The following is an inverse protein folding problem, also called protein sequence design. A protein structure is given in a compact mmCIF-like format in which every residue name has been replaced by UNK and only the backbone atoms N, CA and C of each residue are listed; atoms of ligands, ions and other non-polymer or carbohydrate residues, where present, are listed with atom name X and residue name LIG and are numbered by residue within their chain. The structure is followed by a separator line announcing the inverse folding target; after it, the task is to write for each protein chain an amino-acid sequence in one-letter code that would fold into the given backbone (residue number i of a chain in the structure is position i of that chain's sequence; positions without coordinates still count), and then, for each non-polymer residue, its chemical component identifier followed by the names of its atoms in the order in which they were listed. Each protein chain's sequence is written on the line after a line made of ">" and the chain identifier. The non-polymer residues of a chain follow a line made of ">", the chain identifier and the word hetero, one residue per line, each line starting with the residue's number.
data_IF_293340547654
#
_entry.id   IF_293340547654
#
_cell.length_a   1.000
_cell.length_b   1.000
_cell.length_c   1.000
_cell.angle_alpha   90.00
_cell.angle_beta   90.00
_cell.angle_gamma   90.00
#
_symmetry.space_group_name_H-M   'P 1'
#
loop_
_entity.id
_entity.type
_entity.pdbx_description
1 polymer ?
#
# COMPACT_ATOMS: atom_id res chain seq x y z
N UNK A 1 -3.70 -34.91 -3.68
CA UNK A 1 -4.26 -35.45 -2.76
C UNK A 1 -5.71 -34.67 -2.09
N UNK A 2 -6.51 -34.69 -2.53
CA UNK A 2 -7.92 -34.22 -2.27
C UNK A 2 -8.32 -34.90 -1.13
N UNK A 3 -8.13 -34.00 0.36
CA UNK A 3 -8.33 -34.48 1.72
C UNK A 3 -10.33 -34.19 1.47
N UNK A 4 -10.58 -35.37 1.98
CA UNK A 4 -12.52 -35.30 2.19
C UNK A 4 -12.06 -34.60 3.36
N UNK A 5 -13.10 -33.49 3.26
CA UNK A 5 -13.12 -32.47 4.36
C UNK A 5 -14.59 -32.98 4.98
N UNK A 6 -14.42 -33.00 6.07
CA UNK A 6 -15.57 -33.18 7.21
C UNK A 6 -15.98 -31.49 6.92
N UNK A 7 -17.59 -31.37 5.88
CA UNK A 7 -17.96 -29.92 6.09
C UNK A 7 -18.45 -30.06 7.42
N UNK A 8 -18.24 -28.64 7.77
CA UNK A 8 -19.42 -28.32 8.83
C UNK A 8 -20.09 -27.47 7.76
N UNK A 9 -21.76 -26.69 8.20
CA UNK A 9 -22.22 -26.23 7.29
C UNK A 9 -21.84 -24.60 7.36
N UNK A 10 -21.04 -24.14 7.63
CA UNK A 10 -20.61 -22.58 7.79
C UNK A 10 -18.76 -22.26 7.12
N UNK A 11 -18.09 -24.15 6.32
CA UNK A 11 -17.35 -23.47 5.48
C UNK A 11 -17.74 -23.63 4.37
N UNK A 12 -17.28 -22.35 3.25
CA UNK A 12 -17.24 -22.04 1.71
C UNK A 12 -15.79 -22.22 1.31
N UNK A 13 -15.55 -23.11 0.31
CA UNK A 13 -14.40 -22.61 -0.13
C UNK A 13 -14.52 -21.39 -1.32
N UNK A 14 -13.61 -20.25 -1.25
CA UNK A 14 -13.36 -19.19 -2.29
C UNK A 14 -13.44 -19.64 -3.36
N UNK A 15 -12.94 -21.05 -3.62
CA UNK A 15 -12.42 -21.36 -5.41
C UNK A 15 -14.66 -21.39 -5.62
N UNK A 16 -14.75 -22.63 -5.12
CA UNK A 16 -16.60 -22.98 -4.91
C UNK A 16 -17.65 -22.03 -5.01
N UNK A 17 -17.10 -20.72 -4.83
CA UNK A 17 -17.80 -19.54 -5.02
C UNK A 17 -17.46 -18.97 -6.00
N UNK A 18 -16.66 -18.78 -6.78
CA UNK A 18 -15.93 -18.35 -7.82
C UNK A 18 -16.61 -19.27 -8.78
N UNK A 19 -16.33 -20.27 -9.03
CA UNK A 19 -17.61 -20.84 -10.34
C UNK A 19 -18.64 -21.00 -9.95
N UNK A 20 -19.58 -20.50 -9.09
CA UNK A 20 -21.17 -20.02 -9.15
C UNK A 20 -21.11 -18.53 -9.61
N UNK A 21 -20.76 -18.47 -11.28
CA UNK A 21 -20.94 -17.78 -11.84
C UNK A 21 -22.31 -16.16 -11.70
N UNK A 22 -22.16 -16.14 -11.37
CA UNK A 22 -23.14 -14.33 -11.39
C UNK A 22 -21.97 -13.05 -11.64
N UNK A 23 -21.90 -13.08 -12.90
CA UNK A 23 -21.50 -12.38 -13.68
C UNK A 23 -21.46 -10.69 -13.34
N UNK A 24 -22.79 -10.57 -12.66
CA UNK A 24 -22.40 -8.81 -12.11
C UNK A 24 -23.05 -8.82 -10.77
N UNK A 25 -22.69 -8.03 -9.69
CA UNK A 25 -23.03 -7.52 -8.89
C UNK A 25 -24.04 -6.28 -8.67
N UNK A 26 -24.97 -6.03 -8.18
CA UNK A 26 -25.73 -4.94 -8.17
C UNK A 26 -25.03 -3.91 -6.90
N UNK A 27 -24.32 -3.12 -7.33
CA UNK A 27 -23.78 -2.11 -5.91
C UNK A 27 -25.31 -1.52 -5.38
N UNK A 28 -25.01 -1.34 -4.18
CA UNK A 28 -25.99 -0.71 -2.94
C UNK A 28 -25.94 0.82 -2.88
N UNK A 29 -26.22 1.52 -3.26
CA UNK A 29 -26.34 2.83 -2.29
C UNK A 29 -26.55 2.97 -0.58
N UNK A 30 -25.32 3.44 -0.25
CA UNK A 30 -25.61 3.29 1.31
C UNK A 30 -25.13 5.74 1.52
N UNK A 31 -25.51 5.87 2.69
CA UNK A 31 -25.48 7.30 3.42
C UNK A 31 -23.99 6.86 3.60
N UNK A 32 -23.35 7.81 3.33
CA UNK A 32 -21.84 8.52 3.77
C UNK A 32 -21.54 8.10 5.01
N UNK A 33 -22.02 8.56 5.77
CA UNK A 33 -21.84 8.05 6.92
C UNK A 33 -22.13 6.52 7.97
N UNK A 34 -22.50 5.80 6.79
CA UNK A 34 -22.51 4.24 7.15
C UNK A 34 -21.71 3.90 7.40
N UNK A 35 -21.29 2.82 8.43
CA UNK A 35 -20.17 2.06 8.79
C UNK A 35 -19.66 0.89 7.40
N UNK A 36 -18.45 0.74 7.05
CA UNK A 36 -18.01 0.56 6.08
C UNK A 36 -16.95 -0.72 6.64
N UNK A 37 -16.20 -0.58 7.84
CA UNK A 37 -15.60 -1.75 8.13
C UNK A 37 -14.99 -1.36 9.69
N UNK A 38 -14.61 -2.54 10.14
CA UNK A 38 -13.83 -2.67 11.52
C UNK A 38 -12.90 -2.68 11.49
N UNK A 39 -11.77 -2.15 11.92
CA UNK A 39 -10.13 -2.56 11.94
C UNK A 39 -9.96 -2.32 13.48
N UNK A 40 -9.07 -3.68 13.96
CA UNK A 40 -8.59 -3.46 15.23
C UNK A 40 -7.43 -3.06 15.77
N UNK A 41 -6.93 -2.18 16.59
CA UNK A 41 -5.49 -2.01 17.02
C UNK A 41 -5.25 -2.48 18.62
N UNK A 42 -3.91 -2.44 18.97
CA UNK A 42 -3.52 -2.96 19.76
C UNK A 42 -3.58 -2.57 21.12
N UNK A 43 -4.15 -1.05 20.92
CA UNK A 43 -4.73 -0.04 21.86
C UNK A 43 -3.53 0.30 23.25
N UNK A 44 -3.25 0.78 23.93
CA UNK A 44 -2.32 1.71 24.58
C UNK A 44 -3.15 1.03 26.10
N UNK A 45 -4.25 0.47 26.10
CA UNK A 45 -5.16 -0.38 27.59
C UNK A 45 -4.34 -1.93 27.71
N UNK A 46 -4.15 -2.53 26.67
CA UNK A 46 -3.70 -4.06 26.13
C UNK A 46 -4.86 -4.62 25.78
N UNK A 47 -6.41 -3.96 25.61
CA UNK A 47 -7.45 -4.59 24.75
C UNK A 47 -7.42 -4.32 23.81
N UNK A 48 -7.71 -5.22 22.64
CA UNK A 48 -7.85 -4.26 21.15
C UNK A 48 -8.95 -3.34 21.31
N UNK A 49 -8.46 -2.23 20.44
CA UNK A 49 -9.83 -1.20 19.97
C UNK A 49 -10.27 -1.68 18.71
N UNK A 50 -11.66 -1.74 18.05
CA UNK A 50 -12.49 -1.68 17.09
C UNK A 50 -12.50 -0.71 16.52
N UNK A 51 -11.77 0.01 15.46
CA UNK A 51 -11.82 1.40 14.98
C UNK A 51 -12.67 1.31 14.12
N UNK A 52 -13.94 2.24 13.65
CA UNK A 52 -15.22 2.12 12.96
C UNK A 52 -14.76 3.19 11.92
N UNK A 53 -14.95 2.44 10.52
CA UNK A 53 -14.59 3.61 9.36
C UNK A 53 -15.99 4.14 8.53
N UNK A 54 -16.02 4.61 8.55
CA UNK A 54 -17.62 5.46 7.56
C UNK A 54 -17.31 5.76 6.25
N UNK A 55 -17.92 4.94 5.24
CA UNK A 55 -17.97 4.16 3.66
C UNK A 55 -17.73 5.80 3.21
N UNK A 56 -18.43 6.86 3.15
CA UNK A 56 -17.60 7.81 2.84
C UNK A 56 -16.83 8.83 3.09
N UNK A 57 -16.95 9.35 4.26
CA UNK A 57 -15.07 9.61 4.92
C UNK A 57 -13.93 9.08 4.73
N UNK A 58 -14.25 7.58 4.17
CA UNK A 58 -12.81 6.49 4.29
C UNK A 58 -12.35 6.88 2.98
N UNK A 59 -13.22 6.62 1.84
CA UNK A 59 -13.44 6.32 1.05
C UNK A 59 -12.64 7.70 -0.12
N UNK A 60 -13.40 8.83 0.64
CA UNK A 60 -12.87 10.75 0.46
C UNK A 60 -11.94 10.54 0.72
N UNK A 61 -10.74 10.38 1.68
CA UNK A 61 -9.71 10.28 2.14
C UNK A 61 -8.59 9.42 1.60
N UNK A 62 -9.09 8.22 1.61
CA UNK A 62 -8.40 7.34 0.91
C UNK A 62 -7.76 8.02 -0.42
N UNK A 63 -9.10 8.08 -1.40
CA UNK A 63 -8.67 8.91 -2.58
C UNK A 63 -7.77 10.18 -2.87
N UNK A 64 -8.21 10.77 -1.80
CA UNK A 64 -7.08 12.30 -1.53
C UNK A 64 -5.66 12.01 -1.52
N UNK A 65 -5.98 11.41 -0.49
CA UNK A 65 -4.04 11.19 -0.26
C UNK A 65 -3.73 10.31 -1.34
N UNK A 66 -4.23 9.61 -1.91
CA UNK A 66 -3.35 8.61 -3.03
C UNK A 66 -3.14 9.41 -3.92
N UNK A 67 -4.00 10.78 -4.37
CA UNK A 67 -3.62 11.56 -5.32
C UNK A 67 -2.44 12.98 -4.83
N UNK A 68 -2.74 13.19 -4.09
CA UNK A 68 -1.99 14.37 -3.19
C UNK A 68 -0.86 13.97 -2.88
N UNK A 69 -0.51 12.62 -2.19
CA UNK A 69 0.88 12.13 -1.71
C UNK A 69 1.45 11.49 -2.28
N UNK A 70 0.74 10.57 -3.50
CA UNK A 70 1.77 9.71 -4.42
C UNK A 70 1.64 10.33 -6.16
N UNK A 71 0.95 11.27 -6.25
CA UNK A 71 0.84 11.84 -7.45
C UNK A 71 -0.33 10.84 -8.37
N UNK A 72 -0.36 9.90 -7.69
CA UNK A 72 -1.52 8.54 -8.15
C UNK A 72 -2.34 8.94 -9.17
N UNK A 73 -2.82 8.51 -10.13
CA UNK A 73 -4.31 8.28 -11.15
C UNK A 73 -4.30 7.69 -11.88
N UNK A 74 -5.37 7.58 -12.75
CA UNK A 74 -6.58 6.61 -13.47
C UNK A 74 -5.04 6.02 -14.53
N UNK A 75 -4.11 6.28 -14.58
CA UNK A 75 -2.98 5.67 -16.15
C UNK A 75 -2.15 5.38 -15.16
N UNK A 76 -2.05 5.27 -13.95
CA UNK A 76 -0.66 4.54 -13.20
C UNK A 76 -0.59 3.65 -12.48
N UNK A 77 0.27 2.53 -12.07
CA UNK A 77 0.07 1.55 -11.09
C UNK A 77 0.96 1.79 -10.26
N UNK A 78 0.38 1.65 -8.93
CA UNK A 78 0.93 1.57 -7.42
C UNK A 78 0.99 -0.15 -7.01
N UNK A 79 2.81 0.10 -5.98
CA UNK A 79 2.10 -1.63 -5.71
C UNK A 79 2.66 -0.75 -4.04
N UNK A 80 1.78 -1.21 -3.45
CA UNK A 80 1.65 -1.11 -2.20
C UNK A 80 2.08 -2.48 -1.67
N UNK A 81 3.05 -2.67 -0.65
CA UNK A 81 3.72 -3.99 0.02
C UNK A 81 3.05 -3.69 1.69
N UNK A 82 1.55 -3.99 1.59
CA UNK A 82 1.25 -3.97 3.09
C UNK A 82 0.01 -5.39 2.96
N UNK A 83 -0.17 -5.73 4.38
CA UNK A 83 -0.81 -6.84 4.33
C UNK A 83 -2.48 -6.68 5.19
N UNK A 84 -3.60 -7.09 4.31
CA UNK A 84 -4.58 -6.91 4.95
C UNK A 84 -5.15 -6.68 6.07
N UNK A 85 -4.39 -7.00 7.19
CA UNK A 85 -4.63 -7.04 8.44
C UNK A 85 -4.04 -5.44 9.00
N UNK A 86 -3.70 -4.66 8.28
CA UNK A 86 -3.48 -2.94 8.55
C UNK A 86 -4.00 -2.19 7.85
N UNK A 87 -4.28 -1.12 8.70
CA UNK A 87 -5.16 -0.37 7.47
C UNK A 87 -4.30 0.18 6.20
N UNK A 88 -3.30 -0.13 6.40
CA UNK A 88 -2.42 1.11 5.20
C UNK A 88 -2.74 -0.10 3.96
N UNK A 89 -2.53 -1.55 4.04
CA UNK A 89 -3.35 -2.33 2.74
C UNK A 89 -4.71 -2.05 2.24
N UNK A 90 -5.63 -1.77 3.44
CA UNK A 90 -6.74 -1.10 3.08
C UNK A 90 -7.06 -0.11 2.15
N UNK A 91 -6.08 0.73 2.65
CA UNK A 91 -6.39 2.20 2.27
C UNK A 91 -5.75 2.50 0.60
N UNK A 92 -4.62 2.12 0.51
CA UNK A 92 -3.76 2.23 -0.16
C UNK A 92 -2.89 1.06 -0.78
N UNK A 93 -3.46 -0.40 -0.59
CA UNK A 93 -3.41 -1.30 -1.78
C UNK A 93 -4.82 -1.28 -2.28
N UNK A 94 -5.99 -1.34 -2.17
CA UNK A 94 -7.24 -1.19 -2.36
C UNK A 94 -7.70 0.19 -2.55
N UNK A 95 -9.03 0.70 -1.53
CA UNK A 95 -9.75 1.33 -1.67
C UNK A 95 -9.24 2.90 -2.52
N UNK A 96 -8.02 3.36 -1.95
CA UNK A 96 -7.58 4.64 -2.44
C UNK A 96 -7.64 4.35 -4.34
N UNK A 97 -6.62 3.74 -4.68
CA UNK A 97 -6.49 3.37 -6.08
C UNK A 97 -7.81 2.94 -6.60
N UNK A 98 -8.46 2.05 -6.01
CA UNK A 98 -9.51 1.52 -6.88
C UNK A 98 -10.87 3.07 -7.26
N UNK A 99 -10.64 3.72 -6.03
CA UNK A 99 -11.41 4.95 -6.35
C UNK A 99 -11.20 5.36 -7.15
N UNK A 100 -10.03 5.48 -7.60
CA UNK A 100 -9.39 6.47 -8.87
C UNK A 100 -9.28 5.77 -10.46
N UNK A 101 -9.80 4.58 -10.22
CA UNK A 101 -9.79 3.88 -11.22
C UNK A 101 -8.08 3.79 -11.98
N UNK A 102 -7.10 3.49 -11.04
CA UNK A 102 -5.90 3.10 -10.95
C UNK A 102 -5.37 1.83 -11.33
N UNK A 103 -4.42 1.59 -11.35
CA UNK A 103 -3.99 -0.16 -11.20
C UNK A 103 -3.67 -0.47 -9.75
N UNK A 104 -3.80 -1.23 -9.20
CA UNK A 104 -3.23 -1.76 -8.42
C UNK A 104 -2.67 -3.31 -7.81
N UNK A 105 -1.46 -3.18 -7.71
CA UNK A 105 -0.98 -4.66 -7.48
C UNK A 105 -1.33 -5.63 -6.21
N UNK A 106 -1.85 -6.81 -6.03
CA UNK A 106 -1.96 -6.83 -4.75
C UNK A 106 -0.65 -8.06 -4.51
N UNK A 107 -0.06 -8.57 -3.68
CA UNK A 107 1.37 -9.48 -3.36
C UNK A 107 0.81 -10.10 -2.04
N UNK A 108 0.48 -11.01 -2.53
CA UNK A 108 -0.29 -12.73 -1.54
C UNK A 108 1.11 -12.39 -0.65
N UNK A 109 2.19 -12.52 -0.61
CA UNK A 109 3.70 -12.72 0.01
C UNK A 109 4.31 -11.55 -0.04
N UNK A 110 4.64 -10.57 0.58
CA UNK A 110 5.35 -9.37 0.24
C UNK A 110 6.89 -9.78 0.68
N UNK A 111 7.21 -10.86 1.11
CA UNK A 111 8.87 -11.25 1.61
C UNK A 111 8.77 -11.77 -0.06
N UNK A 112 8.42 -11.84 -0.79
CA UNK A 112 8.77 -12.22 -2.18
C UNK A 112 9.23 -11.18 -3.43
N UNK A 113 9.20 -9.69 -2.63
CA UNK A 113 9.98 -8.21 -3.27
C UNK A 113 11.56 -8.76 -2.37
N UNK A 114 12.00 -9.76 -1.25
CA UNK A 114 13.48 -9.89 -1.55
C UNK A 114 14.09 -10.70 -2.39
N UNK A 115 13.33 -10.98 -2.99
CA UNK A 115 14.13 -11.38 -5.04
C UNK A 115 14.10 -10.45 -5.79
N UNK A 116 15.10 -9.83 -5.72
CA UNK A 116 16.06 -9.01 -6.82
C UNK A 116 15.21 -9.33 -8.26
N UNK A 117 14.92 -10.74 -9.22
CA UNK A 117 14.65 -10.99 -9.87
C UNK A 117 12.88 -10.94 -10.21
N UNK A 118 12.19 -10.85 -8.71
CA UNK A 118 10.70 -11.25 -8.78
C UNK A 118 10.66 -9.71 -8.61
N UNK A 119 11.32 -9.06 -8.06
CA UNK A 119 10.90 -7.25 -7.71
C UNK A 119 11.03 -6.62 -9.07
N UNK A 120 12.48 -7.01 -9.60
CA UNK A 120 12.65 -6.11 -10.85
C UNK A 120 11.45 -6.45 -12.46
N UNK A 121 11.11 -8.08 -12.28
CA UNK A 121 10.21 -8.40 -12.83
C UNK A 121 8.79 -7.46 -13.01
N UNK A 122 8.28 -7.76 -11.63
CA UNK A 122 7.03 -6.63 -11.46
C UNK A 122 7.06 -5.36 -11.80
N UNK A 123 8.44 -4.59 -11.39
CA UNK A 123 8.70 -2.97 -11.68
C UNK A 123 8.41 -2.96 -13.15
N UNK A 124 9.05 -3.80 -13.60
CA UNK A 124 9.24 -3.54 -15.45
C UNK A 124 7.56 -3.77 -15.83
N UNK A 125 7.41 -5.22 -16.18
CA UNK A 125 6.37 -5.84 -16.77
C UNK A 125 5.01 -5.55 -15.91
N UNK A 126 4.89 -4.79 -15.24
CA UNK A 126 3.60 -4.13 -14.83
C UNK A 126 3.85 -2.82 -14.85
N UNK A 127 4.28 -2.09 -15.13
CA UNK A 127 4.96 -0.43 -14.99
C UNK A 127 4.95 0.17 -14.02
N UNK A 128 5.29 -0.07 -12.99
CA UNK A 128 5.09 0.68 -11.61
C UNK A 128 5.35 1.67 -11.38
N UNK A 129 4.62 2.58 -11.52
CA UNK A 129 4.79 4.41 -10.95
C UNK A 129 5.03 4.55 -9.93
N UNK A 130 4.43 3.88 -9.03
CA UNK A 130 4.57 4.20 -7.49
C UNK A 130 4.76 2.84 -6.65
N UNK A 131 6.03 2.95 -5.79
CA UNK A 131 6.69 1.73 -4.87
C UNK A 131 6.70 2.15 -3.46
N UNK A 132 5.40 1.90 -2.89
CA UNK A 132 5.24 2.24 -1.51
C UNK A 132 5.81 0.85 -0.41
N UNK A 133 6.27 0.68 0.50
CA UNK A 133 6.73 0.19 0.98
C UNK A 133 7.13 0.00 2.49
N UNK A 134 6.94 -1.19 3.78
CA UNK A 134 7.78 -0.91 5.17
C UNK A 134 8.91 -0.64 5.05
N UNK A 135 9.84 0.03 5.72
CA UNK A 135 11.07 0.53 6.06
C UNK A 135 11.50 -1.13 6.28
N UNK A 136 10.93 -1.86 7.03
CA UNK A 136 11.32 -3.35 7.41
C UNK A 136 11.58 -3.73 6.15
N UNK A 137 10.78 -3.83 5.26
CA UNK A 137 11.06 -4.69 3.94
C UNK A 137 11.90 -3.67 3.30
N UNK A 138 12.21 -2.44 3.39
CA UNK A 138 13.12 -1.88 2.17
C UNK A 138 14.69 -2.31 3.19
N UNK A 139 14.64 -2.30 4.50
CA UNK A 139 15.74 -3.03 4.81
C UNK A 139 16.26 -4.39 4.61
N UNK A 140 15.15 -5.03 4.57
CA UNK A 140 15.30 -6.66 4.01
C UNK A 140 15.99 -6.32 2.53
N UNK A 141 15.63 -5.94 1.40
CA UNK A 141 15.75 -5.67 0.32
C UNK A 141 17.31 -5.76 0.23
N UNK A 142 17.24 -4.16 0.65
CA UNK A 142 18.78 -3.59 1.03
C UNK A 142 19.87 -5.06 1.36
N UNK A 143 19.68 -5.46 2.45
CA UNK A 143 20.62 -6.30 2.98
C UNK A 143 20.93 -7.67 2.49
N UNK A 144 20.36 -8.43 1.71
CA UNK A 144 20.14 -9.38 0.37
C UNK A 144 20.40 -8.68 -1.46
N UNK A 145 20.16 -7.12 -1.35
CA UNK A 145 20.62 -6.97 -2.36
C UNK A 145 21.98 -6.95 -2.72
N UNK A 146 22.43 -7.70 -4.10
CA UNK A 146 23.57 -7.83 -4.97
C UNK A 146 23.98 -6.48 -5.60
N UNK A 147 25.00 -5.73 -4.95
CA UNK A 147 25.25 -4.18 -5.32
C UNK A 147 24.42 -3.94 -6.48
N UNK A 148 23.87 -4.70 -7.31
CA UNK A 148 22.88 -4.23 -8.48
C UNK A 148 21.70 -3.19 -8.21
N UNK A 149 22.00 -2.48 -9.36
CA UNK A 149 20.80 -1.13 -9.39
C UNK A 149 19.55 -1.76 -10.01
N UNK A 150 18.58 -1.77 -9.51
CA UNK A 150 17.34 -1.97 -9.88
C UNK A 150 16.27 -0.64 -10.60
N UNK A 151 17.07 -0.55 -11.60
CA UNK A 151 16.54 0.91 -11.80
C UNK A 151 16.13 0.80 -12.70
N UNK A 152 13.98 1.28 -12.70
CA UNK A 152 13.04 1.63 -13.58
C UNK A 152 12.79 2.56 -13.95
N UNK A 153 12.61 3.05 -15.46
CA UNK A 153 12.05 3.69 -15.82
C UNK A 153 10.74 4.54 -15.88
N UNK A 154 9.72 4.05 -15.14
CA UNK A 154 8.78 3.76 -14.82
C UNK A 154 8.59 4.17 -13.53
N UNK A 155 9.29 4.17 -12.78
CA UNK A 155 9.32 4.56 -11.13
C UNK A 155 9.35 6.46 -11.25
N UNK A 156 7.97 6.61 -10.60
CA UNK A 156 7.78 8.77 -10.59
C UNK A 156 7.83 8.67 -9.02
N UNK A 157 7.14 7.50 -8.27
CA UNK A 157 7.73 7.59 -6.62
C UNK A 157 7.47 7.00 -6.02
N UNK A 158 8.67 7.08 -4.71
CA UNK A 158 8.95 5.84 -3.85
C UNK A 158 8.21 6.20 -2.73
N UNK A 159 7.98 5.23 -1.77
CA UNK A 159 6.83 5.84 -0.36
C UNK A 159 7.63 4.72 0.44
N UNK A 160 7.62 4.81 1.57
CA UNK A 160 7.98 4.71 2.81
C UNK A 160 6.75 4.70 4.14
N UNK A 161 6.51 3.27 4.88
CA UNK A 161 5.91 3.62 5.89
C UNK A 161 6.55 2.56 6.99
N UNK A 162 5.26 2.75 7.84
CA UNK A 162 5.64 2.03 9.44
C UNK A 162 6.33 2.26 10.60
N UNK A 163 7.60 2.97 9.76
CA UNK A 163 9.04 3.17 11.32
C UNK A 163 9.77 4.50 10.37
N UNK A 164 10.35 5.40 11.25
CA UNK A 164 10.96 6.16 10.62
C UNK A 164 12.08 6.03 9.74
N UNK A 165 12.27 6.67 8.47
CA UNK A 165 13.21 6.19 7.27
C UNK A 165 14.38 6.99 7.68
N UNK A 166 15.77 6.37 7.77
CA UNK A 166 16.97 6.82 8.45
C UNK A 166 17.42 7.37 6.86
N UNK A 167 18.46 8.27 7.14
CA UNK A 167 19.08 9.01 6.17
C UNK A 167 19.63 7.75 5.23
N UNK A 168 20.33 7.14 5.54
CA UNK A 168 21.33 6.07 4.83
C UNK A 168 20.20 5.35 4.07
N UNK A 169 19.33 4.69 4.81
CA UNK A 169 18.44 3.77 3.93
C UNK A 169 17.25 4.96 2.80
N UNK A 170 17.31 5.43 3.08
CA UNK A 170 16.36 6.71 1.61
C UNK A 170 17.06 7.15 0.97
N UNK A 171 18.98 7.34 0.85
CA UNK A 171 19.44 7.28 0.24
C UNK A 171 19.68 6.14 -0.97
N UNK A 172 20.21 5.20 -0.37
CA UNK A 172 20.02 3.79 -1.06
C UNK A 172 18.56 3.36 -1.66
N UNK A 173 17.39 3.39 -1.13
CA UNK A 173 16.38 3.42 -1.97
C UNK A 173 16.43 4.63 -3.18
N UNK A 174 16.27 5.45 -3.17
CA UNK A 174 16.09 6.24 -4.76
C UNK A 174 17.05 5.83 -4.91
N UNK A 175 18.56 5.77 -4.62
CA UNK A 175 19.97 5.44 -5.70
C UNK A 175 19.69 3.89 -6.56
N UNK A 176 19.06 2.72 -5.39
CA UNK A 176 18.66 1.65 -5.88
C UNK A 176 18.06 1.28 -6.98
N UNK A 177 16.47 2.14 -6.62
CA UNK A 177 15.42 2.10 -7.50
C UNK A 177 15.07 3.41 -8.77
N UNK A 178 15.09 4.26 -8.24
CA UNK A 178 15.68 5.28 -9.45
C UNK A 178 16.51 5.73 -10.20
N UNK A 179 15.96 6.15 -11.93
CA UNK A 179 17.28 6.93 -12.44
C UNK A 179 17.14 8.68 -12.35
N UNK A 180 15.91 8.55 -12.16
CA UNK A 180 15.60 10.61 -11.53
C UNK A 180 15.92 10.29 -10.26
N UNK A 181 16.20 11.84 -9.71
CA UNK A 181 15.85 12.15 -8.72
C UNK A 181 14.61 12.66 -8.17
N UNK A 182 13.95 11.80 -7.62
CA UNK A 182 12.74 11.18 -6.99
C UNK A 182 12.51 11.27 -5.54
N UNK A 183 11.23 11.63 -5.35
CA UNK A 183 10.99 11.94 -3.46
C UNK A 183 10.43 11.05 -3.00
N UNK A 184 10.91 10.60 -1.92
CA UNK A 184 10.62 9.19 -0.75
C UNK A 184 9.14 10.43 -0.24
N UNK A 185 8.10 9.92 -0.44
CA UNK A 185 7.01 10.37 0.35
C UNK A 185 6.96 9.41 1.63
N UNK A 186 7.59 10.00 2.40
CA UNK A 186 7.53 9.07 4.03
C UNK A 186 6.53 9.48 4.77
N UNK A 187 5.84 8.32 5.18
CA UNK A 187 4.00 8.50 5.79
C UNK A 187 4.12 8.43 7.32
N UNK A 188 3.69 9.11 7.47
CA UNK A 188 2.91 8.67 9.04
C UNK A 188 1.62 8.77 9.00
N UNK A 189 1.07 7.53 9.85
CA UNK A 189 -0.14 7.36 9.31
C UNK A 189 -0.70 6.55 10.79
N UNK A 190 -2.04 6.34 11.07
CA UNK A 190 -2.57 5.40 12.14
C UNK A 190 -4.25 5.05 11.49
N UNK A 191 -4.47 3.53 12.21
CA UNK A 191 -5.47 2.93 12.14
C UNK A 191 -7.04 4.21 12.12
N UNK A 192 -6.83 4.67 13.45
CA UNK A 192 -7.43 5.84 13.93
C UNK A 192 -8.16 7.10 12.88
N UNK A 193 -7.05 6.98 12.14
CA UNK A 193 -6.96 8.00 10.95
C UNK A 193 -7.42 7.98 9.63
N UNK A 194 -7.45 6.35 9.05
CA UNK A 194 -7.73 5.74 7.90
C UNK A 194 -6.85 6.06 6.62
N UNK A 195 -5.81 6.61 7.39
CA UNK A 195 -4.26 7.07 6.17
C UNK A 195 -3.47 7.85 6.89
N UNK A 196 -2.76 8.06 5.81
CA UNK A 196 -1.87 9.49 6.19
C UNK A 196 -2.31 10.40 6.75
N UNK A 197 -1.50 10.85 8.23
CA UNK A 197 -1.28 12.30 8.79
C UNK A 197 -0.78 13.08 8.28
N UNK A 198 0.50 13.16 7.87
CA UNK A 198 1.83 13.70 7.40
C UNK A 198 2.21 13.17 6.65
N UNK A 199 2.94 13.35 5.34
CA UNK A 199 3.85 13.25 4.49
C UNK A 199 4.19 14.64 3.89
N UNK A 200 5.25 14.38 2.95
CA UNK A 200 5.66 15.31 1.78
C UNK A 200 4.82 14.96 0.74
N UNK A 201 4.45 15.93 -0.11
CA UNK A 201 3.59 15.51 -1.28
C UNK A 201 4.07 15.30 -2.47
N UNK A 202 3.62 14.96 -3.21
CA UNK A 202 3.83 14.51 -4.32
C UNK A 202 4.15 16.12 -5.26
N UNK A 203 5.37 16.25 -5.82
CA UNK A 203 6.22 17.64 -6.72
C UNK A 203 6.46 18.43 -5.38
N UNK A 204 7.25 18.34 -4.18
CA UNK A 204 7.22 18.97 -3.23
C UNK A 204 8.54 18.91 -3.84
N UNK A 205 9.79 20.18 -3.28
CA UNK A 205 10.36 20.75 -3.51
C UNK A 205 11.93 19.43 -2.89
N UNK A 206 12.10 18.55 -3.55
CA UNK A 206 13.02 17.38 -3.04
C UNK A 206 14.40 18.10 -2.04
N UNK A 207 14.69 18.88 -2.43
CA UNK A 207 16.20 19.72 -1.68
C UNK A 207 15.61 19.58 -0.46
N UNK A 208 14.48 20.33 -0.16
CA UNK A 208 14.12 20.93 0.86
C UNK A 208 13.49 20.33 1.65
N UNK A 209 13.30 18.44 1.54
CA UNK A 209 12.53 17.61 2.34
C UNK A 209 13.56 17.10 3.27
N UNK A 210 13.83 17.06 3.96
CA UNK A 210 15.41 15.93 4.58
C UNK A 210 14.97 14.42 4.61
N UNK A 211 15.58 13.58 4.59
CA UNK A 211 15.36 12.37 5.11
C UNK A 211 14.74 11.99 6.41
N UNK A 212 13.80 11.02 6.37
CA UNK A 212 13.09 10.81 7.38
C UNK A 212 12.24 11.49 7.78
N UNK A 213 12.02 12.61 7.44
CA UNK A 213 11.01 14.36 7.75
C UNK A 213 9.91 13.24 7.01
N UNK A 214 8.45 13.36 7.79
CA UNK A 214 7.41 13.06 7.51
C UNK A 214 6.27 14.34 6.34
N UNK A 215 7.11 15.15 6.65
CA UNK A 215 6.54 16.75 5.87
C UNK A 215 5.73 17.32 7.17
N UNK A 216 4.47 17.68 6.54
CA UNK A 216 3.80 18.41 7.09
C UNK A 216 2.68 18.04 7.45
N UNK A 217 1.30 18.40 7.65
CA UNK A 217 -0.38 17.82 8.12
C UNK A 217 -0.59 18.10 6.93
#
# INVERSE_FOLDING_TARGET
>A
NKKKNNNTKSTVYFDDLIDKKEKFHKYTFVKSNKSSFILFTSGSTGYPKGIIHSTGGYLLYSKYTCIKQFGLDKNKTILTASDAGWINGHTYSLYGPLSIGATTILIEKPISLISEKFLKNILFDLKVNILYLPVTLIRLIKSVSSKKRIKSIYLETLGSMGEPLSKYIGQWFTKTFSEKKIQIVNTYYQTETAGIICSPKFNDNISKVPYGSVGKP
#
